data_IF_852838733793
#
_entry.id   IF_852838733793
#
_cell.length_a   1.000
_cell.length_b   1.000
_cell.length_c   1.000
_cell.angle_alpha   90.00
_cell.angle_beta   90.00
_cell.angle_gamma   90.00
#
_symmetry.space_group_name_H-M   'P 1'
#
loop_
_entity.id
_entity.type
_entity.pdbx_description
1 polymer ?
#
# COMPACT_ATOMS: atom_id res chain seq x y z
N UNK A 1 -52.94 26.10 -44.68
CA UNK A 1 -51.28 27.34 -44.87
C UNK A 1 -51.13 27.10 -42.94
N UNK A 2 -50.43 26.31 -42.95
CA UNK A 2 -49.82 25.98 -41.88
C UNK A 2 -48.54 27.02 -41.84
N UNK A 3 -48.81 27.75 -40.65
CA UNK A 3 -47.32 29.04 -40.78
C UNK A 3 -46.24 28.15 -39.36
N UNK A 4 -45.29 27.94 -40.17
CA UNK A 4 -43.76 26.97 -39.29
C UNK A 4 -43.35 28.23 -38.64
N UNK A 5 -43.33 28.53 -37.23
CA UNK A 5 -42.84 29.40 -36.41
C UNK A 5 -41.64 28.71 -36.90
N UNK A 6 -40.39 29.53 -37.04
CA UNK A 6 -39.15 29.02 -37.04
C UNK A 6 -38.61 29.76 -36.07
N UNK A 7 -38.99 29.14 -35.06
CA UNK A 7 -38.31 29.65 -33.06
C UNK A 7 -36.90 29.32 -33.04
N UNK A 8 -35.99 29.98 -34.35
CA UNK A 8 -34.61 30.18 -33.94
C UNK A 8 -34.11 30.70 -32.40
N UNK A 9 -34.34 30.25 -31.67
CA UNK A 9 -33.68 30.47 -30.12
C UNK A 9 -33.45 29.25 -29.64
N UNK A 10 -32.56 28.52 -30.00
CA UNK A 10 -31.55 27.95 -29.37
C UNK A 10 -30.36 28.97 -29.28
N UNK A 11 -30.56 29.44 -28.18
CA UNK A 11 -28.93 30.38 -27.51
C UNK A 11 -28.30 29.62 -27.04
N UNK A 12 -27.52 29.40 -27.76
CA UNK A 12 -26.27 28.57 -27.57
C UNK A 12 -25.52 29.59 -26.85
N UNK A 13 -25.72 29.35 -25.13
CA UNK A 13 -24.65 30.38 -24.61
C UNK A 13 -23.65 29.51 -24.97
N UNK A 14 -22.68 30.17 -25.36
CA UNK A 14 -21.26 29.48 -25.89
C UNK A 14 -20.50 29.67 -24.36
N UNK A 15 -20.41 28.19 -24.32
CA UNK A 15 -19.43 28.23 -22.65
C UNK A 15 -18.30 28.72 -22.92
N UNK A 16 -17.81 29.90 -22.98
CA UNK A 16 -16.38 30.83 -22.99
C UNK A 16 -15.50 29.72 -22.32
N UNK A 17 -14.92 28.60 -23.28
CA UNK A 17 -14.26 28.26 -22.43
C UNK A 17 -12.98 28.60 -21.32
N UNK A 18 -12.35 30.01 -21.86
CA UNK A 18 -11.80 30.60 -21.33
C UNK A 18 -12.16 30.83 -19.72
N UNK A 19 -13.24 31.56 -19.52
CA UNK A 19 -14.04 31.93 -18.19
C UNK A 19 -14.23 30.88 -17.78
N UNK A 20 -14.13 29.74 -17.90
CA UNK A 20 -14.95 28.40 -17.01
C UNK A 20 -13.78 27.80 -16.62
N UNK A 21 -12.18 27.82 -17.66
CA UNK A 21 -11.48 26.70 -16.99
C UNK A 21 -10.22 27.36 -16.57
N UNK A 22 -10.30 29.10 -16.90
CA UNK A 22 -9.05 29.99 -16.82
C UNK A 22 -8.91 31.42 -16.32
N UNK A 23 -10.38 31.40 -15.82
CA UNK A 23 -11.10 32.77 -15.60
C UNK A 23 -10.93 33.33 -16.09
N UNK A 24 -11.71 35.02 -15.79
CA UNK A 24 -11.77 35.76 -16.51
C UNK A 24 -10.62 37.17 -17.17
N UNK A 25 -9.71 36.52 -16.22
CA UNK A 25 -7.90 37.45 -16.43
C UNK A 25 -7.15 36.63 -16.48
N UNK A 26 -5.88 36.72 -16.56
CA UNK A 26 -4.15 36.49 -16.39
C UNK A 26 -4.21 35.95 -15.04
N UNK A 27 -3.98 36.65 -13.93
CA UNK A 27 -3.76 36.36 -12.92
C UNK A 27 -4.47 35.44 -12.34
N UNK A 28 -5.95 35.17 -12.64
CA UNK A 28 -6.66 34.36 -12.28
C UNK A 28 -6.18 32.90 -12.89
N UNK A 29 -5.99 32.54 -13.91
CA UNK A 29 -6.02 31.78 -14.63
C UNK A 29 -4.47 31.06 -14.23
N UNK A 30 -3.39 32.00 -13.98
CA UNK A 30 -1.81 31.71 -13.44
C UNK A 30 -2.08 31.17 -11.47
N UNK A 31 -3.21 31.42 -10.94
CA UNK A 31 -3.92 31.54 -9.82
C UNK A 31 -3.86 29.99 -9.89
N UNK A 32 -5.47 29.86 -10.88
CA UNK A 32 -5.68 28.29 -10.64
C UNK A 32 -4.81 27.29 -11.28
N UNK A 33 -3.58 27.76 -12.16
CA UNK A 33 -2.91 26.60 -12.78
C UNK A 33 -1.58 26.42 -11.32
N UNK A 34 -1.52 27.07 -10.82
CA UNK A 34 -0.41 27.14 -9.51
C UNK A 34 -1.48 26.25 -8.12
N UNK A 35 -2.45 26.36 -8.00
CA UNK A 35 -3.37 25.52 -7.13
C UNK A 35 -3.57 24.26 -7.20
N UNK A 36 -3.64 23.69 -8.79
CA UNK A 36 -3.70 22.54 -9.53
C UNK A 36 -2.51 21.84 -9.80
N UNK A 37 -1.10 22.72 -10.11
CA UNK A 37 0.06 22.10 -10.07
C UNK A 37 0.19 21.82 -8.61
N UNK A 38 0.39 22.25 -7.68
CA UNK A 38 0.13 22.00 -5.96
C UNK A 38 -0.32 21.06 -5.32
N UNK A 39 -1.83 20.81 -6.31
CA UNK A 39 -3.19 20.05 -5.70
C UNK A 39 -2.30 18.66 -5.97
N UNK A 40 -1.73 18.46 -7.55
CA UNK A 40 -1.42 17.26 -8.22
C UNK A 40 0.23 16.81 -7.34
N UNK A 41 0.77 17.62 -7.54
CA UNK A 41 2.54 17.43 -6.48
C UNK A 41 1.38 16.77 -5.20
N UNK A 42 0.95 17.25 -4.39
CA UNK A 42 0.71 17.16 -3.01
C UNK A 42 -0.48 15.61 -2.92
N UNK A 43 -0.84 15.40 -4.16
CA UNK A 43 -1.89 13.99 -4.25
C UNK A 43 -0.53 13.33 -4.10
N UNK A 44 0.51 13.34 -5.32
CA UNK A 44 1.68 12.15 -5.61
C UNK A 44 2.13 11.87 -4.56
N UNK A 45 2.68 13.08 -3.78
CA UNK A 45 3.18 13.02 -2.39
C UNK A 45 2.58 12.38 -1.27
N UNK A 46 1.58 12.45 -1.13
CA UNK A 46 0.58 11.80 -0.05
C UNK A 46 0.58 10.34 -0.67
N UNK A 47 0.23 9.92 -1.35
CA UNK A 47 0.19 8.30 -1.91
C UNK A 47 1.70 7.67 -2.51
N UNK A 48 2.66 8.54 -2.42
CA UNK A 48 4.37 7.75 -2.27
C UNK A 48 3.97 7.85 -0.49
N UNK A 49 3.91 8.52 0.05
CA UNK A 49 4.00 8.19 1.31
C UNK A 49 3.35 7.16 2.49
N UNK A 50 1.88 7.02 1.70
CA UNK A 50 1.33 5.75 2.17
C UNK A 50 2.03 4.97 1.67
N UNK A 51 2.18 4.75 0.34
CA UNK A 51 2.76 3.35 0.01
C UNK A 51 3.94 2.96 1.29
N UNK A 52 5.06 3.98 0.96
CA UNK A 52 5.98 3.86 1.92
C UNK A 52 5.70 3.47 3.34
N UNK A 53 5.08 4.08 4.00
CA UNK A 53 4.54 3.64 5.21
C UNK A 53 3.78 2.24 5.28
N UNK A 54 2.86 1.24 4.34
CA UNK A 54 2.31 0.19 4.21
C UNK A 54 3.32 -0.56 3.58
N UNK A 55 4.83 -0.44 3.00
CA UNK A 55 5.79 -0.88 2.55
C UNK A 55 6.54 -1.19 4.60
N UNK A 56 7.28 -0.19 4.85
CA UNK A 56 7.39 -0.22 6.42
C UNK A 56 6.88 -0.94 7.50
N UNK A 57 5.28 -0.75 7.74
CA UNK A 57 4.61 -2.24 8.47
C UNK A 57 4.65 -3.10 8.33
N UNK A 58 4.55 -3.75 6.71
CA UNK A 58 4.99 -4.69 6.23
C UNK A 58 5.72 -5.26 6.78
N UNK A 59 7.48 -4.15 6.27
CA UNK A 59 8.53 -4.98 6.48
C UNK A 59 8.71 -5.69 8.71
N UNK A 60 8.08 -4.43 8.70
CA UNK A 60 8.00 -4.61 10.82
C UNK A 60 7.66 -6.34 10.98
N UNK A 61 6.58 -6.12 10.58
CA UNK A 61 5.80 -7.75 10.60
C UNK A 61 6.45 -8.88 9.99
N UNK A 62 6.81 -8.56 9.08
CA UNK A 62 7.52 -9.86 8.36
C UNK A 62 9.15 -10.11 9.49
N UNK A 63 9.39 -8.83 9.83
CA UNK A 63 10.97 -9.23 10.92
C UNK A 63 10.15 -10.05 12.19
N UNK A 64 8.90 -10.06 12.46
CA UNK A 64 8.24 -10.41 13.94
C UNK A 64 8.17 -12.05 13.46
N UNK A 65 7.53 -12.68 12.13
CA UNK A 65 7.22 -13.27 11.91
C UNK A 65 8.68 -14.56 11.49
N UNK A 66 9.58 -13.59 11.10
CA UNK A 66 11.04 -14.22 11.15
C UNK A 66 11.63 -15.02 12.30
N UNK A 67 11.52 -13.67 13.45
CA UNK A 67 12.19 -13.86 14.98
C UNK A 67 11.26 -15.26 15.34
N UNK A 68 9.78 -15.24 15.20
CA UNK A 68 8.78 -16.72 15.85
C UNK A 68 9.70 -17.60 14.97
N UNK A 69 9.57 -17.85 13.83
CA UNK A 69 9.97 -18.81 13.10
C UNK A 69 11.56 -19.68 13.30
N UNK A 70 12.22 -18.22 13.71
CA UNK A 70 13.76 -18.80 14.08
C UNK A 70 13.97 -19.30 15.32
N UNK A 71 12.92 -18.88 16.08
CA UNK A 71 12.84 -19.45 17.78
C UNK A 71 12.37 -20.83 17.54
N UNK A 72 11.06 -21.17 16.65
CA UNK A 72 10.49 -22.77 16.84
C UNK A 72 11.60 -23.42 16.12
N UNK A 73 12.53 -23.16 15.17
CA UNK A 73 13.12 -24.01 14.43
C UNK A 73 14.24 -24.51 15.98
N UNK A 74 14.73 -23.28 16.41
CA UNK A 74 15.64 -23.74 17.10
C UNK A 74 14.80 -24.48 18.83
N UNK A 75 13.77 -24.24 19.19
CA UNK A 75 13.35 -25.59 20.03
C UNK A 75 13.30 -27.06 19.63
N UNK A 76 12.77 -27.00 18.30
CA UNK A 76 12.16 -28.20 17.79
C UNK A 76 14.01 -28.94 17.40
N UNK A 77 14.77 -28.25 17.06
CA UNK A 77 16.26 -28.70 17.50
C UNK A 77 16.85 -29.20 18.62
N UNK A 78 16.22 -28.47 19.38
CA UNK A 78 16.23 -28.76 21.20
C UNK A 78 15.56 -30.02 21.18
N UNK A 79 13.91 -30.34 20.96
CA UNK A 79 13.21 -31.59 21.43
C UNK A 79 14.33 -32.18 20.79
N UNK A 80 14.68 -32.37 18.88
CA UNK A 80 15.23 -33.80 19.05
C UNK A 80 16.57 -34.20 19.51
N UNK A 81 17.45 -32.98 19.49
CA UNK A 81 18.76 -33.05 20.25
C UNK A 81 18.12 -34.19 22.30
N UNK A 82 17.54 -33.75 22.74
CA UNK A 82 16.92 -34.09 23.77
C UNK A 82 16.58 -35.50 23.75
N UNK A 83 15.45 -35.76 22.75
CA UNK A 83 14.78 -36.90 22.06
C UNK A 83 16.08 -38.33 22.41
N UNK A 84 17.30 -37.80 21.52
CA UNK A 84 18.27 -38.54 20.91
C UNK A 84 19.32 -38.77 22.09
N UNK A 85 18.91 -37.68 22.83
CA UNK A 85 20.11 -38.02 24.58
C UNK A 85 19.01 -38.78 25.35
N UNK A 86 18.19 -39.16 25.26
CA UNK A 86 17.45 -40.23 26.26
C UNK A 86 17.85 -41.33 25.53
N UNK A 87 17.24 -41.64 24.27
CA UNK A 87 17.65 -42.62 23.45
C UNK A 87 19.00 -43.29 23.74
N UNK A 88 20.02 -42.28 23.71
CA UNK A 88 21.19 -43.00 23.77
C UNK A 88 21.90 -43.84 25.32
N UNK A 89 21.36 -42.59 26.48
CA UNK A 89 20.99 -42.89 27.82
C UNK A 89 20.29 -44.51 27.87
N UNK A 90 19.44 -44.41 27.66
CA UNK A 90 18.57 -45.78 27.11
C UNK A 90 19.09 -47.32 26.59
N UNK A 91 19.79 -47.16 25.58
CA UNK A 91 20.88 -47.67 24.75
C UNK A 91 21.78 -48.20 25.68
N UNK A 92 22.26 -47.38 26.33
CA UNK A 92 24.05 -47.73 27.32
C UNK A 92 23.38 -48.48 28.48
N UNK A 93 21.98 -48.17 28.83
CA UNK A 93 21.20 -48.79 30.07
C UNK A 93 21.49 -50.78 29.86
N UNK A 94 20.72 -50.90 28.28
CA UNK A 94 20.47 -51.83 27.69
C UNK A 94 21.99 -52.68 28.17
N UNK A 95 22.88 -52.33 27.11
CA UNK A 95 24.24 -52.68 27.28
C UNK A 95 25.30 -53.09 28.33
N UNK A 96 24.56 -52.44 29.73
CA UNK A 96 25.22 -52.33 30.71
C UNK A 96 24.59 -53.59 32.24
N UNK A 97 23.05 -53.82 31.20
CA UNK A 97 22.53 -54.54 32.13
C UNK A 97 22.80 -56.44 31.39
N UNK A 98 23.46 -56.27 30.13
CA UNK A 98 23.96 -57.53 29.75
C UNK A 98 25.56 -57.97 29.65
N UNK A 99 26.04 -57.11 30.48
CA UNK A 99 27.71 -57.62 30.62
C UNK A 99 27.90 -57.92 32.18
#
# INVERSE_FOLDING_TARGET
>A
MQKINVDGNRDLKLRCPMHTDYGSSLEEAFMMGKREITSHYRAILSMYKEQKNAIVAKHEEEIEVNRIQSKLKVLDDMIELSALKTEKERLQADLRSRS
#
